data_IF_707427737347
#
_entry.id   IF_707427737347
#
_cell.length_a   1.000
_cell.length_b   1.000
_cell.length_c   1.000
_cell.angle_alpha   90.00
_cell.angle_beta   90.00
_cell.angle_gamma   90.00
#
_symmetry.space_group_name_H-M   'P 1'
#
loop_
_entity.id
_entity.type
_entity.pdbx_description
1 polymer ?
#
# COMPACT_ATOMS: atom_id res chain seq x y z
N UNK A 1 9.51 3.39 -15.53
CA UNK A 1 10.42 2.74 -14.16
C UNK A 1 9.23 2.41 -13.25
N UNK A 2 9.43 1.32 -12.40
CA UNK A 2 8.90 1.73 -10.86
C UNK A 2 9.22 2.68 -9.85
N UNK A 3 8.92 3.52 -9.45
CA UNK A 3 9.40 4.64 -8.84
C UNK A 3 9.24 4.23 -7.07
N UNK A 4 8.03 3.31 -6.52
CA UNK A 4 8.19 3.29 -5.21
C UNK A 4 7.80 1.45 -5.06
N UNK A 5 7.49 1.39 -3.77
CA UNK A 5 7.37 0.37 -3.26
C UNK A 5 6.34 0.58 -2.48
N UNK A 6 5.07 0.08 -2.41
CA UNK A 6 3.91 0.81 -1.49
C UNK A 6 3.68 -0.69 -0.61
N UNK A 7 3.80 -0.63 0.45
CA UNK A 7 3.20 -1.47 1.38
C UNK A 7 2.34 -1.37 2.44
N UNK A 8 1.08 -1.79 2.34
CA UNK A 8 0.19 -1.81 3.51
C UNK A 8 -0.31 -2.93 4.67
N UNK A 9 0.03 -2.71 6.22
CA UNK A 9 -0.27 -3.82 6.48
C UNK A 9 -1.38 -3.08 7.39
N UNK A 10 -2.85 -4.17 7.46
CA UNK A 10 -4.01 -4.03 8.31
C UNK A 10 -3.34 -4.14 10.06
N UNK A 11 -3.55 -3.06 10.32
CA UNK A 11 -3.07 -3.20 12.17
C UNK A 11 -4.16 -3.93 12.99
N UNK A 12 -5.07 -4.16 12.71
CA UNK A 12 -6.45 -4.90 12.92
C UNK A 12 -6.63 -6.91 12.64
N UNK A 13 -5.61 -7.42 11.67
CA UNK A 13 -5.05 -8.35 11.03
C UNK A 13 -6.20 -8.66 10.18
N UNK A 14 -6.99 -7.54 9.20
CA UNK A 14 -8.11 -7.93 8.28
C UNK A 14 -7.15 -8.28 6.91
N UNK A 15 -7.64 -8.98 5.80
CA UNK A 15 -7.11 -9.23 4.89
C UNK A 15 -7.01 -7.76 3.93
N UNK A 16 -5.86 -7.83 3.53
CA UNK A 16 -5.22 -6.18 2.80
C UNK A 16 -5.10 -7.29 1.33
N UNK A 17 -4.39 -8.40 1.46
CA UNK A 17 -3.89 -9.14 -0.35
C UNK A 17 -5.12 -9.80 -0.42
N UNK A 18 -6.17 -9.27 -1.46
CA UNK A 18 -7.09 -9.97 -1.85
C UNK A 18 -6.89 -11.32 -2.64
N UNK A 19 -5.88 -11.90 -2.62
CA UNK A 19 -5.33 -13.36 -3.43
C UNK A 19 -4.72 -14.13 -2.16
N UNK A 20 -4.05 -13.70 -1.40
CA UNK A 20 -3.50 -14.55 -0.34
C UNK A 20 -4.59 -14.34 0.73
N UNK A 21 -5.22 -13.67 0.80
CA UNK A 21 -5.93 -13.04 2.25
C UNK A 21 -5.09 -12.91 3.53
N UNK A 22 -3.80 -12.43 3.51
CA UNK A 22 -2.83 -11.81 4.05
C UNK A 22 -3.36 -10.47 4.69
N UNK A 23 -2.99 -10.02 6.02
CA UNK A 23 -3.09 -8.76 6.13
C UNK A 23 -2.45 -8.28 5.82
N UNK A 24 -1.23 -7.82 4.85
CA UNK A 24 0.14 -7.27 4.45
C UNK A 24 -0.36 -7.31 2.39
N UNK A 25 -0.19 -5.90 2.01
CA UNK A 25 0.32 -6.12 0.78
C UNK A 25 1.19 -5.79 0.28
N UNK A 26 1.86 -5.84 -0.65
CA UNK A 26 3.36 -4.78 -1.16
C UNK A 26 3.15 -4.70 -2.78
N UNK A 27 3.19 -3.69 -3.61
CA UNK A 27 2.70 -3.06 -4.94
C UNK A 27 4.00 -2.27 -5.52
N UNK A 28 4.05 -2.18 -6.53
CA UNK A 28 4.84 -1.48 -7.12
C UNK A 28 4.22 0.05 -7.67
N UNK A 29 5.28 1.01 -7.41
CA UNK A 29 3.59 2.06 -7.84
C UNK A 29 4.74 2.90 -9.16
N UNK A 30 4.31 3.35 -9.64
CA UNK A 30 5.08 3.99 -11.30
C UNK A 30 4.94 5.26 -11.48
N UNK A 31 4.13 6.15 -10.64
CA UNK A 31 3.67 7.94 -10.81
C UNK A 31 3.11 7.93 -9.34
N UNK A 32 3.49 9.76 -9.20
CA UNK A 32 3.49 9.99 -8.16
C UNK A 32 1.62 10.46 -7.69
N UNK A 33 1.04 10.31 -8.69
CA UNK A 33 -0.73 10.48 -8.49
C UNK A 33 -1.19 9.56 -8.47
N UNK A 34 -0.02 7.85 -8.54
CA UNK A 34 -0.67 6.53 -8.05
C UNK A 34 -0.59 6.75 -6.76
N UNK A 35 0.55 7.33 -6.20
CA UNK A 35 0.84 7.00 -5.14
C UNK A 35 0.47 7.66 -4.14
N UNK A 36 -0.47 8.93 -4.40
CA UNK A 36 -1.04 10.26 -3.92
C UNK A 36 -2.13 9.46 -3.54
N UNK A 37 -2.97 9.03 -4.56
CA UNK A 37 -4.71 8.03 -4.26
C UNK A 37 -4.46 6.93 -3.81
N UNK A 38 -3.27 6.28 -3.65
CA UNK A 38 -2.78 5.35 -2.80
C UNK A 38 -2.84 5.45 -1.42
N UNK A 39 -2.23 6.87 -0.97
CA UNK A 39 -2.38 6.88 0.35
C UNK A 39 -3.36 7.78 0.61
N UNK A 40 -4.05 8.22 0.35
CA UNK A 40 -5.56 8.89 0.70
C UNK A 40 -6.59 7.54 0.70
N UNK A 41 -6.41 6.65 0.03
CA UNK A 41 -6.98 5.43 0.56
C UNK A 41 -7.06 4.74 1.57
N UNK A 42 -5.88 4.37 1.52
CA UNK A 42 -4.80 3.72 3.07
C UNK A 42 -5.87 4.67 4.51
N UNK A 43 -5.37 6.54 3.78
CA UNK A 43 -5.81 6.87 5.29
C UNK A 43 -7.55 6.95 5.91
N UNK A 44 -8.36 6.27 4.89
CA UNK A 44 -9.40 6.25 5.18
C UNK A 44 -10.17 4.81 5.07
N UNK A 45 -9.14 3.94 5.28
CA UNK A 45 -9.74 2.69 5.37
C UNK A 45 -9.94 1.99 6.43
N UNK A 46 -10.93 1.15 6.28
CA UNK A 46 -11.89 0.73 7.47
C UNK A 46 -10.85 -0.40 8.53
N UNK A 47 -9.56 -0.76 7.86
CA UNK A 47 -9.14 -2.19 8.45
C UNK A 47 -7.77 -1.66 9.41
N UNK A 48 -7.75 -0.11 9.13
CA UNK A 48 -6.91 0.74 10.00
C UNK A 48 -5.22 0.20 9.36
N UNK A 49 -4.73 0.85 8.03
CA UNK A 49 -3.33 0.34 7.40
C UNK A 49 -2.34 0.87 7.76
N UNK A 50 -1.27 0.34 8.52
CA UNK A 50 -0.09 0.79 8.40
C UNK A 50 0.73 0.68 6.93
N UNK A 51 1.19 2.38 6.51
CA UNK A 51 1.38 2.20 5.39
C UNK A 51 3.79 2.54 5.08
N UNK A 52 3.94 1.86 4.43
CA UNK A 52 5.23 2.00 4.13
C UNK A 52 5.67 2.11 2.87
N UNK A 53 6.57 3.19 2.44
CA UNK A 53 7.08 3.84 1.53
C UNK A 53 8.13 3.46 1.00
N UNK A 54 8.70 3.02 0.31
CA UNK A 54 10.28 2.52 -0.42
C UNK A 54 10.55 3.07 -1.45
N UNK A 55 11.20 4.28 -2.17
CA UNK A 55 11.52 5.18 -3.46
C UNK A 55 12.56 3.55 -3.85
N UNK A 56 12.08 2.60 -5.05
CA UNK A 56 13.03 1.37 -5.86
C UNK A 56 13.81 2.07 -6.78
N UNK A 57 14.00 3.65 -7.25
CA UNK A 57 14.98 3.94 -7.80
C UNK A 57 15.06 5.22 -8.57
N UNK A 58 15.89 6.37 -8.70
CA UNK A 58 15.66 7.50 -9.53
C UNK A 58 15.42 7.11 -11.27
#
# INVERSE_FOLDING_TARGET
MPKWAFRATSRSGQPVNPITKAPTDEITVHSEDDLNRRLAVAENDPRDLEVEIRRLAD
#
